data_IF_917705109541
#
_entry.id   IF_917705109541
#
_cell.length_a   1.000
_cell.length_b   1.000
_cell.length_c   1.000
_cell.angle_alpha   90.00
_cell.angle_beta   90.00
_cell.angle_gamma   90.00
#
_symmetry.space_group_name_H-M   'P 1'
#
loop_
_entity.id
_entity.type
_entity.pdbx_description
1 polymer ?
#
# COMPACT_ATOMS: atom_id res chain seq x y z
N UNK A 1 8.66 3.06 13.11
CA UNK A 1 8.00 4.49 11.81
C UNK A 1 7.09 4.86 12.48
N UNK A 2 6.92 6.66 12.47
CA UNK A 2 6.57 7.40 13.07
C UNK A 2 5.76 8.00 12.17
N UNK A 3 4.37 8.53 12.22
CA UNK A 3 3.60 9.17 11.45
C UNK A 3 3.64 10.49 11.38
N UNK A 4 4.01 11.02 10.26
CA UNK A 4 3.82 12.87 10.30
C UNK A 4 2.34 13.20 10.24
N UNK A 5 1.61 12.34 9.52
CA UNK A 5 0.28 13.07 8.92
C UNK A 5 -0.82 11.67 9.23
N UNK A 6 -2.06 12.25 9.43
CA UNK A 6 -2.80 10.80 9.21
C UNK A 6 -3.01 10.40 8.26
N UNK A 7 -2.98 8.87 7.58
CA UNK A 7 -3.00 8.61 6.03
C UNK A 7 -4.21 9.19 5.42
N UNK A 8 -3.98 9.36 4.32
CA UNK A 8 -5.00 10.29 3.20
C UNK A 8 -5.16 9.27 2.46
N UNK A 9 -7.10 9.25 1.73
CA UNK A 9 -7.25 8.24 0.70
C UNK A 9 -8.26 9.35 0.38
N UNK A 10 -8.21 9.57 -1.38
CA UNK A 10 -9.70 9.85 -2.41
C UNK A 10 -9.77 9.04 -3.41
N UNK A 11 -11.23 8.80 -3.47
CA UNK A 11 -11.34 8.12 -4.55
C UNK A 11 -12.11 8.96 -5.62
N UNK A 12 -11.77 9.21 -7.00
CA UNK A 12 -12.34 9.01 -8.39
C UNK A 12 -12.52 7.90 -8.88
N UNK A 13 -14.32 8.51 -9.32
CA UNK A 13 -15.32 8.09 -9.88
C UNK A 13 -15.04 7.47 -10.99
N UNK A 14 -14.01 8.19 -12.14
CA UNK A 14 -13.14 7.50 -13.04
C UNK A 14 -12.10 6.66 -12.57
N UNK A 15 -11.13 6.99 -12.22
CA UNK A 15 -9.80 6.37 -11.98
C UNK A 15 -9.45 5.69 -10.75
N UNK A 16 -10.59 5.16 -9.46
CA UNK A 16 -10.34 4.28 -8.60
C UNK A 16 -9.80 5.34 -7.48
N UNK A 17 -8.96 4.56 -6.48
CA UNK A 17 -8.44 5.30 -5.10
C UNK A 17 -7.20 5.55 -5.39
N UNK A 18 -6.67 6.65 -4.83
CA UNK A 18 -5.29 6.78 -4.47
C UNK A 18 -5.16 6.77 -3.12
N UNK A 19 -3.98 6.81 -1.91
CA UNK A 19 -3.79 7.27 -0.68
C UNK A 19 -2.50 7.29 -0.49
N UNK A 20 -1.93 8.14 0.10
CA UNK A 20 -0.55 8.10 0.81
C UNK A 20 -0.48 8.16 2.11
N UNK A 21 0.65 7.78 2.96
CA UNK A 21 0.93 8.10 4.23
C UNK A 21 2.69 8.62 4.31
N UNK A 22 3.07 9.10 5.10
CA UNK A 22 3.91 9.85 5.60
C UNK A 22 4.36 9.49 6.74
N UNK A 23 5.97 9.22 6.58
CA UNK A 23 6.83 8.97 7.98
C UNK A 23 7.99 10.08 7.95
N UNK A 24 8.68 9.97 9.06
CA UNK A 24 9.71 11.13 9.64
C UNK A 24 11.01 10.83 8.65
N UNK A 25 10.99 9.85 7.80
CA UNK A 25 12.17 9.83 6.64
C UNK A 25 11.74 9.02 5.89
N UNK A 26 10.67 8.66 5.55
CA UNK A 26 9.97 7.59 4.69
C UNK A 26 8.37 7.66 4.04
N UNK A 27 7.68 6.88 3.88
CA UNK A 27 6.65 6.73 3.26
C UNK A 27 5.67 5.43 2.64
N UNK A 28 4.56 5.42 2.20
CA UNK A 28 4.03 4.63 1.02
C UNK A 28 2.72 5.51 0.77
N UNK A 29 2.62 4.44 -0.21
CA UNK A 29 1.62 5.50 -1.46
C UNK A 29 0.45 4.25 -1.98
N UNK A 30 -0.70 4.21 -1.91
CA UNK A 30 -1.84 3.34 -2.72
C UNK A 30 -2.69 3.51 -3.38
N UNK A 31 -2.58 2.94 -4.44
CA UNK A 31 -3.68 2.84 -5.82
C UNK A 31 -4.43 1.74 -5.62
N UNK A 32 -5.48 2.12 -5.93
CA UNK A 32 -6.60 1.05 -5.97
C UNK A 32 -7.75 1.35 -7.31
N UNK A 33 -8.43 0.19 -8.20
CA UNK A 33 -9.32 -0.10 -8.86
C UNK A 33 -10.41 -1.43 -8.94
N UNK A 34 -11.66 -1.29 -8.64
CA UNK A 34 -12.82 -1.40 -8.20
C UNK A 34 -12.97 -2.45 -9.91
N UNK A 35 -12.79 -1.73 -10.70
CA UNK A 35 -12.88 -2.02 -12.31
C UNK A 35 -11.99 -1.97 -13.07
N UNK A 36 -11.56 -2.58 -14.05
CA UNK A 36 -12.43 -3.96 -14.44
C UNK A 36 -12.14 -5.00 -13.81
N UNK A 37 -10.98 -5.24 -12.74
CA UNK A 37 -10.41 -5.94 -11.93
C UNK A 37 -10.23 -5.54 -10.71
N UNK A 38 -10.91 -5.80 -9.42
CA UNK A 38 -10.14 -5.81 -8.26
C UNK A 38 -8.67 -5.92 -7.85
N UNK A 39 -7.71 -4.80 -8.07
CA UNK A 39 -6.41 -4.27 -7.76
C UNK A 39 -6.03 -3.12 -7.48
N UNK A 40 -4.88 -3.89 -6.68
CA UNK A 40 -4.38 -2.70 -5.64
C UNK A 40 -3.05 -2.73 -5.50
N UNK A 41 -1.99 -1.84 -5.91
CA UNK A 41 -0.51 -1.33 -5.49
C UNK A 41 -0.36 -0.83 -4.67
N UNK A 42 0.91 -1.20 -3.82
CA UNK A 42 1.64 -0.28 -2.68
C UNK A 42 2.65 -0.25 -3.00
N UNK A 43 3.65 1.05 -2.70
CA UNK A 43 4.51 1.28 -2.60
C UNK A 43 5.39 1.55 -1.39
N UNK A 44 5.97 0.66 -0.78
CA UNK A 44 6.81 1.23 0.94
C UNK A 44 8.05 1.60 0.45
N UNK A 45 8.21 3.15 0.68
CA UNK A 45 9.57 3.51 0.93
C UNK A 45 10.02 3.77 2.25
N UNK A 46 10.91 2.68 3.17
CA UNK A 46 11.16 2.86 4.19
C UNK A 46 13.17 2.77 4.64
N UNK A 47 12.85 3.51 5.77
CA UNK A 47 14.35 4.10 6.56
C UNK A 47 15.33 3.27 7.01
N UNK A 48 14.27 2.14 7.75
CA UNK A 48 14.17 1.14 8.54
C UNK A 48 13.88 -0.57 8.52
N UNK A 49 15.20 -1.16 8.00
CA UNK A 49 15.14 -2.50 7.66
C UNK A 49 13.33 -3.13 8.59
N UNK A 50 12.99 -3.93 7.52
CA UNK A 50 11.47 -4.90 7.86
C UNK A 50 11.68 -5.67 7.07
N UNK A 51 10.85 -6.99 7.52
CA UNK A 51 10.90 -7.89 6.46
C UNK A 51 9.83 -7.91 5.62
N UNK A 52 9.88 -7.75 4.38
CA UNK A 52 8.96 -7.64 3.01
C UNK A 52 7.58 -8.69 3.77
N UNK A 53 7.92 -10.14 4.25
CA UNK A 53 7.01 -11.30 4.66
C UNK A 53 5.77 -10.44 5.38
N UNK A 54 6.61 -10.02 6.34
CA UNK A 54 5.18 -9.48 7.05
C UNK A 54 4.07 -8.43 6.67
N UNK A 55 4.74 -7.44 5.68
CA UNK A 55 4.47 -6.79 4.82
C UNK A 55 2.93 -7.55 4.15
N UNK A 56 3.57 -8.77 3.40
CA UNK A 56 2.85 -9.84 2.23
C UNK A 56 1.69 -10.35 2.75
N UNK A 57 2.29 -11.14 4.30
CA UNK A 57 1.34 -11.86 4.99
C UNK A 57 0.28 -10.89 5.82
N UNK A 58 0.51 -10.03 6.50
CA UNK A 58 -0.52 -8.99 6.34
C UNK A 58 -1.52 -8.54 5.71
N UNK A 59 -0.79 -8.30 4.14
CA UNK A 59 -1.72 -8.03 3.37
C UNK A 59 -2.32 -9.35 2.56
N UNK A 60 -2.29 -10.63 2.43
CA UNK A 60 -2.79 -11.84 2.75
C UNK A 60 -4.05 -11.93 3.29
N UNK A 61 -3.51 -11.59 4.65
CA UNK A 61 -4.44 -11.48 5.69
C UNK A 61 -5.95 -10.88 5.61
N UNK A 62 -5.27 -9.67 5.52
CA UNK A 62 -6.69 -8.51 5.56
C UNK A 62 -7.35 -8.69 4.13
N UNK A 63 -6.49 -8.46 2.83
CA UNK A 63 -7.29 -8.79 1.59
C UNK A 63 -7.61 -9.93 0.95
N UNK A 64 -6.99 -11.04 1.26
CA UNK A 64 -7.36 -12.22 0.65
C UNK A 64 -7.64 -12.33 -0.93
N UNK A 65 -6.25 -11.69 -1.57
CA UNK A 65 -5.94 -11.76 -2.59
C UNK A 65 -5.70 -12.63 -3.40
N UNK A 66 -6.23 -13.10 -4.70
CA UNK A 66 -5.99 -13.81 -5.33
C UNK A 66 -4.43 -14.42 -6.06
N UNK A 67 -3.64 -13.14 -6.35
CA UNK A 67 -2.58 -12.78 -6.40
C UNK A 67 -1.79 -12.18 -6.36
N UNK A 68 -0.18 -12.63 -5.48
CA UNK A 68 0.37 -11.11 -4.80
C UNK A 68 1.79 -11.43 -5.63
N UNK A 69 2.37 -10.24 -6.16
CA UNK A 69 3.96 -10.45 -6.29
C UNK A 69 4.34 -9.10 -5.87
N UNK A 70 5.67 -9.16 -4.82
CA UNK A 70 6.56 -8.34 -4.65
C UNK A 70 7.64 -8.64 -4.92
N UNK A 71 8.39 -7.06 -5.82
CA UNK A 71 9.71 -6.73 -5.30
C UNK A 71 10.46 -5.61 -4.62
N UNK A 72 11.95 -6.48 -4.03
CA UNK A 72 12.40 -5.56 -3.08
C UNK A 72 14.04 -5.50 -3.26
N UNK A 73 14.59 -4.63 -2.78
CA UNK A 73 15.87 -4.86 -2.51
C UNK A 73 16.46 -4.93 -0.92
#
# INVERSE_FOLDING_TARGET
>A
MVPLMVPVTHRSDLYGWAGWIHWETSGAHFYAWDVPRKFFSVDMYTCKAFDPEDAIAFTREYFDPIEVTWFGF
#
